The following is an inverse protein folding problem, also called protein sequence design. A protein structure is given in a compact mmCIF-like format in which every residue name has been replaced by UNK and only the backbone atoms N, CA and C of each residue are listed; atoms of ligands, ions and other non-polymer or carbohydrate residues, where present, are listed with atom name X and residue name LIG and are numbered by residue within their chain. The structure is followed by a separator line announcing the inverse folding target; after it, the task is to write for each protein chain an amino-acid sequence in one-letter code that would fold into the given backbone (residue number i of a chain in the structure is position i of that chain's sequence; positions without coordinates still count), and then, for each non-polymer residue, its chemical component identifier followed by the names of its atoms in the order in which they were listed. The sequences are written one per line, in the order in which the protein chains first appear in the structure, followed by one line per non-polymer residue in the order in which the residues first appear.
data_IF_475315008403
#
_entry.id   IF_475315008403
#
_cell.length_a   1.000
_cell.length_b   1.000
_cell.length_c   1.000
_cell.angle_alpha   90.00
_cell.angle_beta   90.00
_cell.angle_gamma   90.00
#
_symmetry.space_group_name_H-M   'P 1'
#
loop_
_entity.id
_entity.type
_entity.pdbx_description
1 polymer ?
#
# COMPACT_ATOMS: atom_id res chain seq x y z
N UNK A 1 39.59 16.77 17.71
CA UNK A 1 38.67 16.15 18.66
C UNK A 1 38.44 15.03 17.42
N UNK A 2 38.12 13.22 17.45
CA UNK A 2 38.02 12.38 17.25
C UNK A 2 36.82 12.04 17.94
N UNK A 3 35.79 11.58 17.67
CA UNK A 3 34.62 11.38 17.82
C UNK A 3 34.54 9.67 17.43
N UNK A 4 34.32 9.12 17.91
CA UNK A 4 33.66 7.70 17.27
C UNK A 4 32.94 6.87 18.55
N UNK A 5 31.23 6.84 17.97
CA UNK A 5 30.71 5.99 19.24
C UNK A 5 29.24 6.42 18.48
N UNK A 6 28.36 4.84 18.47
CA UNK A 6 29.10 3.55 18.49
C UNK A 6 27.32 2.54 17.80
N UNK A 7 28.21 1.61 17.19
CA UNK A 7 27.39 0.66 16.04
C UNK A 7 26.00 0.24 17.02
N UNK A 8 25.01 0.33 16.87
CA UNK A 8 24.24 -0.25 18.07
C UNK A 8 23.96 -2.16 17.06
N UNK A 9 25.04 -2.84 17.64
CA UNK A 9 24.07 -4.17 17.54
C UNK A 9 22.91 -4.62 17.85
N UNK A 10 21.69 -4.92 17.08
CA UNK A 10 20.78 -5.29 18.13
C UNK A 10 20.72 -7.24 18.03
N UNK A 11 21.34 -7.59 19.03
CA UNK A 11 21.22 -8.79 19.63
C UNK A 11 19.72 -9.26 19.99
N UNK A 12 19.66 -10.77 19.15
CA UNK A 12 18.49 -11.39 19.42
C UNK A 12 18.32 -11.75 20.55
N UNK A 13 17.05 -11.46 20.98
CA UNK A 13 16.55 -11.95 22.35
C UNK A 13 15.20 -12.88 21.79
N UNK A 14 15.55 -13.97 21.97
CA UNK A 14 14.27 -15.37 21.65
C UNK A 14 14.14 -15.49 22.88
N UNK A 15 12.72 -15.48 23.48
CA UNK A 15 11.52 -15.74 24.38
C UNK A 15 11.01 -16.79 23.63
N UNK A 16 11.20 -17.69 24.41
CA UNK A 16 10.17 -19.47 24.26
C UNK A 16 9.52 -19.04 25.13
N UNK A 17 8.29 -18.73 25.04
CA UNK A 17 7.51 -19.21 25.99
C UNK A 17 6.28 -20.83 25.52
N UNK A 18 6.87 -21.32 26.43
CA UNK A 18 6.52 -23.05 26.26
C UNK A 18 5.12 -22.61 27.59
N UNK A 19 4.06 -23.10 27.12
CA UNK A 19 2.89 -22.91 28.28
C UNK A 19 1.53 -23.68 27.95
N UNK A 20 1.32 -25.12 27.34
CA UNK A 20 0.18 -25.68 27.68
C UNK A 20 -0.25 -25.91 28.68
N UNK A 21 -1.41 -25.31 28.80
CA UNK A 21 -2.74 -25.46 29.83
C UNK A 21 -3.94 -25.18 29.55
N UNK A 22 -5.18 -26.34 29.05
CA UNK A 22 -6.23 -25.96 28.56
C UNK A 22 -7.53 -25.49 29.43
N UNK A 23 -7.98 -24.42 29.40
CA UNK A 23 -9.16 -24.10 29.69
C UNK A 23 -10.03 -24.42 29.28
N UNK A 24 -10.89 -25.39 29.47
CA UNK A 24 -12.50 -25.58 28.57
C UNK A 24 -13.47 -24.78 29.82
N UNK A 25 -14.22 -23.82 29.35
CA UNK A 25 -15.58 -23.21 29.64
C UNK A 25 -16.29 -23.53 29.18
N UNK A 26 -17.61 -24.12 30.11
CA UNK A 26 -18.90 -24.84 30.10
C UNK A 26 -19.43 -23.22 30.42
N UNK A 27 -20.33 -22.52 29.95
CA UNK A 27 -20.49 -21.43 30.57
C UNK A 27 -21.95 -20.74 29.78
N UNK A 28 -22.90 -20.68 30.11
CA UNK A 28 -24.46 -19.89 29.25
C UNK A 28 -24.67 -18.64 30.11
N UNK A 29 -25.25 -17.87 28.80
CA UNK A 29 -26.22 -16.51 29.56
C UNK A 29 -25.41 -14.78 29.36
N UNK A 30 -26.09 -14.71 28.28
CA UNK A 30 -26.49 -13.10 27.86
C UNK A 30 -25.49 -11.91 28.13
N UNK A 31 -25.09 -10.87 27.27
CA UNK A 31 -25.30 -9.83 26.98
C UNK A 31 -24.63 -8.91 27.95
N UNK A 32 -23.29 -7.85 27.17
CA UNK A 32 -23.91 -6.61 26.34
C UNK A 32 -22.35 -6.34 26.70
N UNK A 33 -21.08 -6.13 26.02
CA UNK A 33 -20.11 -5.20 26.11
C UNK A 33 -19.76 -3.90 25.12
N UNK A 34 -19.81 -3.12 25.86
CA UNK A 34 -18.93 -1.77 24.79
C UNK A 34 -17.50 -2.29 25.57
N UNK A 35 -16.85 -2.27 24.74
CA UNK A 35 -15.06 -1.90 24.67
C UNK A 35 -14.14 -2.58 23.48
N UNK A 36 -14.17 -1.72 22.93
CA UNK A 36 -13.11 -1.42 21.79
C UNK A 36 -11.81 -2.69 21.68
N UNK A 37 -11.38 -2.91 20.74
CA UNK A 37 -9.78 -3.76 20.43
C UNK A 37 -9.66 -4.99 20.78
N UNK A 38 -10.07 -5.92 19.89
CA UNK A 38 -9.85 -7.13 19.20
C UNK A 38 -9.76 -7.20 17.71
N UNK A 39 -8.45 -6.14 17.22
CA UNK A 39 -8.03 -6.80 16.06
C UNK A 39 -8.20 -8.62 15.70
N UNK A 40 -9.10 -9.33 15.33
CA UNK A 40 -9.55 -10.15 14.96
C UNK A 40 -9.51 -10.06 13.03
N UNK A 41 -8.65 -10.31 12.65
CA UNK A 41 -8.29 -9.93 10.98
C UNK A 41 -8.51 -12.08 10.87
N UNK A 42 -9.72 -12.06 10.98
CA UNK A 42 -10.44 -13.16 10.62
C UNK A 42 -10.74 -13.33 8.91
N UNK A 43 -9.36 -13.74 8.22
CA UNK A 43 -8.92 -13.86 6.71
C UNK A 43 -10.35 -14.69 5.73
N UNK A 44 -11.33 -13.82 5.80
CA UNK A 44 -12.70 -14.52 5.47
C UNK A 44 -11.82 -14.30 3.51
N UNK A 45 -11.90 -15.39 2.95
CA UNK A 45 -11.54 -15.72 1.31
C UNK A 45 -13.04 -15.28 0.58
N UNK A 46 -12.90 -13.51 0.89
CA UNK A 46 -14.20 -12.94 -0.78
C UNK A 46 -13.34 -12.75 -1.19
N UNK A 47 -13.26 -13.09 -2.31
CA UNK A 47 -12.03 -12.17 -4.17
C UNK A 47 -13.32 -11.02 -3.81
N UNK A 48 -12.23 -9.47 -4.05
CA UNK A 48 -13.41 -8.18 -3.50
C UNK A 48 -13.84 -8.33 -5.09
N UNK A 49 -14.57 -7.48 -4.90
CA UNK A 49 -15.74 -7.52 -6.76
C UNK A 49 -15.52 -6.35 -6.86
N UNK A 50 -16.03 -5.31 -7.91
CA UNK A 50 -16.16 -4.23 -8.33
C UNK A 50 -17.47 -3.96 -8.97
N UNK A 51 -17.58 -2.89 -8.71
CA UNK A 51 -19.14 -2.10 -8.82
C UNK A 51 -20.07 -2.78 -9.56
N UNK A 52 -19.73 -3.93 -10.62
CA UNK A 52 -20.80 -4.47 -11.72
C UNK A 52 -20.99 -5.61 -11.29
N UNK A 53 -20.56 -6.29 -9.79
CA UNK A 53 -20.26 -7.53 -9.37
C UNK A 53 -19.04 -8.42 -9.61
N UNK A 54 -17.90 -8.14 -10.44
CA UNK A 54 -16.77 -8.58 -11.23
C UNK A 54 -15.60 -8.93 -10.29
N UNK A 55 -15.44 -9.89 -10.46
CA UNK A 55 -14.36 -10.35 -9.24
C UNK A 55 -12.71 -9.48 -9.34
N UNK A 56 -12.31 -8.52 -9.53
CA UNK A 56 -11.13 -8.59 -8.84
C UNK A 56 -9.59 -9.57 -9.23
N UNK A 57 -8.94 -9.05 -9.92
CA UNK A 57 -7.67 -10.72 -10.10
C UNK A 57 -6.64 -10.41 -9.28
N UNK A 58 -5.91 -11.23 -9.36
CA UNK A 58 -4.28 -11.24 -8.69
C UNK A 58 -4.03 -10.36 -9.66
N UNK A 59 -3.04 -8.87 -9.09
CA UNK A 59 -2.44 -8.47 -9.59
C UNK A 59 -0.60 -8.59 -9.94
N UNK A 60 -0.12 -8.75 -10.82
CA UNK A 60 1.33 -8.99 -11.30
C UNK A 60 1.33 -7.25 -11.16
N UNK A 61 2.81 -6.66 -10.48
CA UNK A 61 3.06 -5.64 -10.86
C UNK A 61 3.89 -5.26 -12.09
N UNK A 62 3.71 -4.24 -12.82
CA UNK A 62 4.24 -3.77 -13.70
C UNK A 62 6.29 -4.45 -13.50
N UNK A 63 6.89 -4.96 -14.25
CA UNK A 63 8.40 -5.58 -14.36
C UNK A 63 9.49 -4.54 -14.92
N UNK A 64 8.43 -3.76 -16.02
CA UNK A 64 9.18 -2.62 -17.27
C UNK A 64 8.66 -1.57 -16.93
N UNK A 65 9.25 -0.38 -18.21
CA UNK A 65 8.51 0.64 -18.21
C UNK A 65 8.40 1.87 -16.87
N UNK A 66 8.01 2.60 -17.15
CA UNK A 66 7.57 3.73 -15.94
C UNK A 66 7.06 2.63 -14.54
N UNK A 67 6.18 1.90 -15.30
CA UNK A 67 5.27 1.17 -13.41
C UNK A 67 6.26 -0.06 -12.77
N UNK A 68 7.67 0.00 -13.39
CA UNK A 68 8.72 -0.82 -12.68
C UNK A 68 9.50 -0.18 -11.57
N UNK A 69 9.28 1.14 -11.82
CA UNK A 69 9.88 2.13 -10.68
C UNK A 69 9.15 2.90 -9.85
N UNK A 70 8.09 2.39 -9.76
CA UNK A 70 7.14 2.20 -8.60
C UNK A 70 7.10 1.54 -7.10
N UNK A 71 6.83 1.96 -5.92
CA UNK A 71 7.17 0.79 -5.14
C UNK A 71 5.35 -0.28 -5.13
N UNK A 72 4.90 -1.27 -4.68
CA UNK A 72 4.49 -2.12 -4.35
C UNK A 72 3.93 -2.22 -3.50
N UNK A 73 2.07 -2.16 -3.62
CA UNK A 73 1.37 -1.66 -2.92
C UNK A 73 1.17 -2.93 -1.69
N UNK A 74 0.96 -2.95 -0.69
CA UNK A 74 0.62 -3.84 0.64
C UNK A 74 -1.01 -4.79 -0.10
N UNK A 75 -1.11 -4.75 -1.89
CA UNK A 75 -2.48 -5.02 -1.93
C UNK A 75 -2.33 -6.13 -2.80
N UNK A 76 -3.01 -7.20 -2.94
CA UNK A 76 -3.32 -8.48 -3.77
C UNK A 76 -3.55 -8.27 -4.75
N UNK A 77 -5.37 -7.98 -4.92
CA UNK A 77 -6.20 -8.26 -5.83
C UNK A 77 -6.45 -6.13 -6.66
N UNK A 78 -6.92 -6.40 -7.68
CA UNK A 78 -6.63 -5.33 -8.46
C UNK A 78 -7.28 -5.51 -9.73
N UNK A 79 -6.91 -4.42 -10.64
CA UNK A 79 -6.75 -4.62 -12.05
C UNK A 79 -5.77 -3.50 -12.63
N UNK A 80 -4.82 -4.12 -13.56
CA UNK A 80 -4.60 -2.91 -14.44
C UNK A 80 -5.41 -2.79 -15.88
N UNK A 81 -5.36 -1.54 -15.83
CA UNK A 81 -6.15 -0.62 -16.87
C UNK A 81 -5.13 -0.20 -18.22
N UNK A 82 -4.34 -0.16 -17.58
CA UNK A 82 -3.22 0.23 -18.69
C UNK A 82 -1.79 0.37 -18.65
N UNK A 83 -0.62 -0.36 -19.47
CA UNK A 83 0.51 -0.53 -19.20
C UNK A 83 1.49 -0.39 -20.31
N UNK A 84 2.54 0.43 -20.46
CA UNK A 84 3.17 0.68 -21.43
C UNK A 84 4.01 1.38 -21.10
N UNK A 85 5.49 1.51 -21.81
CA UNK A 85 6.62 1.92 -20.96
C UNK A 85 6.80 3.57 -20.62
N UNK A 86 5.80 4.45 -21.19
CA UNK A 86 5.82 5.05 -20.72
C UNK A 86 4.44 5.52 -19.42
N UNK A 87 3.64 4.85 -19.60
CA UNK A 87 2.29 5.21 -19.06
C UNK A 87 1.98 3.87 -17.98
N UNK A 88 1.56 3.81 -16.60
CA UNK A 88 1.09 3.03 -15.88
C UNK A 88 -0.11 2.85 -15.09
N UNK A 89 -1.27 2.58 -15.27
CA UNK A 89 -2.63 2.73 -14.27
C UNK A 89 -2.82 1.02 -13.76
N UNK A 90 -2.94 1.21 -12.26
CA UNK A 90 -3.82 0.13 -12.07
C UNK A 90 -4.72 0.66 -10.70
N UNK A 91 -5.82 -0.10 -10.44
CA UNK A 91 -6.41 -0.52 -9.86
C UNK A 91 -6.61 -1.39 -8.59
N UNK A 92 -6.28 -0.90 -7.34
CA UNK A 92 -5.95 -1.82 -6.06
C UNK A 92 -7.03 -1.93 -5.70
N UNK A 93 -7.53 -3.50 -5.25
CA UNK A 93 -8.78 -3.48 -3.87
C UNK A 93 -8.85 -4.04 -3.17
N UNK A 94 -9.54 -3.93 -2.02
CA UNK A 94 -9.60 -4.23 -0.74
C UNK A 94 -8.62 -3.04 0.36
N UNK A 95 -8.46 -1.54 -0.59
CA UNK A 95 -7.48 -0.34 0.37
C UNK A 95 -8.11 0.54 1.05
N UNK A 96 -7.66 0.11 2.32
CA UNK A 96 -7.80 1.51 3.54
C UNK A 96 -7.62 3.23 3.65
N UNK A 97 -8.04 3.69 4.22
CA UNK A 97 -7.25 5.45 4.70
C UNK A 97 -5.66 4.73 4.75
N UNK A 98 -5.63 4.11 5.54
CA UNK A 98 -4.30 3.65 6.26
C UNK A 98 -3.07 3.22 4.67
N UNK A 99 -3.23 2.20 4.12
CA UNK A 99 -3.11 1.92 2.71
C UNK A 99 -2.54 2.91 2.14
N UNK A 100 -3.53 3.89 1.50
CA UNK A 100 -3.36 4.98 0.93
C UNK A 100 -2.15 5.61 1.57
N UNK A 101 -2.22 6.27 2.77
CA UNK A 101 -1.21 6.82 3.33
C UNK A 101 0.24 6.27 3.21
N UNK A 102 0.00 5.31 3.53
CA UNK A 102 1.51 4.71 3.72
C UNK A 102 2.04 4.33 1.73
N UNK A 103 1.00 4.05 1.04
CA UNK A 103 1.81 3.92 -0.42
C UNK A 103 2.15 5.47 -0.77
N UNK A 104 1.43 6.48 0.06
CA UNK A 104 1.86 7.59 -0.62
C UNK A 104 3.04 8.00 0.37
N UNK A 105 3.48 7.28 1.04
CA UNK A 105 4.73 7.53 1.98
C UNK A 105 6.37 6.81 1.24
N UNK A 106 5.19 5.76 0.57
CA UNK A 106 6.40 4.69 0.24
C UNK A 106 7.32 5.59 -1.73
N UNK A 107 5.85 6.47 -2.47
CA UNK A 107 6.35 6.84 -3.48
C UNK A 107 7.04 8.24 -3.09
N UNK A 108 6.83 8.96 -1.71
CA UNK A 108 8.03 9.99 -1.23
C UNK A 108 9.29 9.55 -1.37
N UNK A 109 9.18 7.79 -0.43
CA UNK A 109 10.62 7.60 -0.80
C UNK A 109 11.01 7.14 -2.01
N UNK A 110 10.65 7.18 -2.96
CA UNK A 110 11.26 7.15 -4.30
C UNK A 110 11.38 8.11 -5.47
N UNK A 111 11.03 9.17 -4.89
CA UNK A 111 11.22 10.80 -4.94
C UNK A 111 10.07 11.76 -5.46
N UNK A 112 9.19 11.10 -5.72
CA UNK A 112 8.01 11.66 -5.70
C UNK A 112 7.68 12.58 -4.85
N UNK A 113 8.46 13.86 -4.71
CA UNK A 113 8.29 14.76 -3.73
C UNK A 113 7.94 16.10 -4.24
N UNK A 114 8.35 16.26 -5.86
CA UNK A 114 7.94 17.58 -6.60
C UNK A 114 6.73 17.90 -6.53
N UNK A 115 6.57 19.27 -7.36
CA UNK A 115 5.46 19.71 -7.49
C UNK A 115 4.16 19.21 -6.86
N UNK A 116 3.74 18.98 -5.55
CA UNK A 116 3.01 17.80 -5.38
C UNK A 116 1.86 18.63 -4.48
N UNK A 117 0.88 18.15 -4.56
CA UNK A 117 -0.57 18.28 -4.15
C UNK A 117 -1.12 17.35 -3.32
N UNK A 118 -1.51 17.56 -2.44
CA UNK A 118 -2.05 16.39 -0.73
C UNK A 118 -3.52 16.97 -0.50
N UNK A 119 -4.55 15.74 -0.70
CA UNK A 119 -5.68 15.81 -0.10
C UNK A 119 -5.86 14.62 0.85
N UNK A 120 -7.17 14.19 1.71
CA UNK A 120 -7.17 13.27 2.51
C UNK A 120 -7.53 11.80 1.32
N UNK A 121 -7.83 11.97 0.63
CA UNK A 121 -8.00 11.00 -0.65
C UNK A 121 -7.32 10.92 -1.50
N UNK A 122 -6.09 12.24 -1.50
CA UNK A 122 -5.47 12.19 -3.05
C UNK A 122 -4.07 12.57 -3.18
N UNK A 123 -3.55 12.13 -3.52
CA UNK A 123 -2.02 12.50 -3.86
C UNK A 123 -1.55 12.42 -5.21
N UNK A 124 -1.29 13.55 -5.57
CA UNK A 124 -0.37 13.78 -6.94
C UNK A 124 0.94 14.82 -6.84
N UNK A 125 2.15 14.08 -7.43
CA UNK A 125 3.55 14.60 -7.25
C UNK A 125 4.37 14.07 -8.35
N UNK A 126 5.47 14.98 -8.74
CA UNK A 126 6.38 14.58 -9.62
C UNK A 126 7.59 13.94 -9.27
N UNK A 127 8.41 13.31 -9.52
CA UNK A 127 10.03 12.83 -9.10
C UNK A 127 10.48 13.73 -10.27
N UNK A 128 12.11 13.64 -9.77
CA UNK A 128 13.22 15.30 -10.36
C UNK A 128 13.55 14.91 -11.94
N UNK A 129 12.67 13.99 -12.37
CA UNK A 129 13.04 13.86 -14.06
C UNK A 129 11.33 14.52 -14.40
N UNK A 130 10.63 14.59 -13.52
CA UNK A 130 9.00 15.60 -14.19
C UNK A 130 8.44 14.11 -14.36
N UNK A 131 8.21 12.90 -14.03
CA UNK A 131 7.42 11.78 -14.25
C UNK A 131 6.75 12.31 -13.06
N UNK A 132 5.18 12.36 -13.51
CA UNK A 132 3.69 12.44 -12.48
C UNK A 132 3.22 11.42 -12.60
N UNK A 133 3.24 11.14 -11.26
CA UNK A 133 2.06 10.33 -10.23
C UNK A 133 1.29 11.23 -9.97
N UNK A 134 0.25 9.98 -9.34
CA UNK A 134 -1.41 10.39 -9.41
C UNK A 134 -1.86 9.20 -8.26
N UNK A 135 -2.09 9.45 -7.02
CA UNK A 135 -2.52 8.09 -6.25
C UNK A 135 -3.99 8.54 -5.83
N UNK A 136 -5.10 8.07 -5.77
CA UNK A 136 -6.22 8.50 -5.63
C UNK A 136 -6.87 7.16 -4.22
N UNK A 137 -7.33 7.45 -3.38
CA UNK A 137 -8.19 6.71 -2.42
C UNK A 137 -9.35 6.50 -2.61
N UNK A 138 -10.67 5.84 -3.36
CA UNK A 138 -12.01 5.89 -3.32
C UNK A 138 -12.79 5.69 -2.16
N UNK A 139 -13.05 5.68 -1.98
CA UNK A 139 -13.75 5.08 0.19
C UNK A 139 -14.90 4.44 -0.35
N UNK A 140 -16.02 4.40 -1.15
CA UNK A 140 -16.52 4.06 -1.70
C UNK A 140 -16.95 2.40 -2.35
N UNK A 141 -16.06 2.66 -2.61
CA UNK A 141 -15.45 0.77 -3.08
C UNK A 141 -14.13 0.17 -2.57
N UNK A 142 -13.75 0.87 -1.60
CA UNK A 142 -12.40 0.10 -0.95
C UNK A 142 -11.01 0.25 -1.76
N UNK A 143 -11.34 1.06 -2.84
CA UNK A 143 -9.93 1.43 -3.88
C UNK A 143 -8.88 2.47 -3.98
N UNK A 144 -7.49 1.63 -4.53
CA UNK A 144 -6.61 2.42 -4.94
C UNK A 144 -6.20 2.74 -5.95
N UNK A 145 -6.46 4.30 -6.58
CA UNK A 145 -6.02 4.13 -8.13
C UNK A 145 -4.80 4.89 -7.87
N UNK A 146 -3.99 3.95 -9.14
CA UNK A 146 -2.23 4.89 -8.94
C UNK A 146 -2.11 4.61 -10.60
N UNK A 147 -1.87 6.02 -10.77
CA UNK A 147 -1.28 6.54 -11.97
C UNK A 147 -0.06 7.10 -11.97
N UNK A 148 1.04 6.87 -12.80
CA UNK A 148 2.32 7.36 -13.51
C UNK A 148 2.47 7.46 -14.90
N UNK A 149 3.05 8.83 -15.48
CA UNK A 149 3.11 8.77 -16.71
C UNK A 149 4.75 9.43 -16.96
N UNK A 150 5.50 9.22 -17.50
CA UNK A 150 6.84 9.25 -18.31
C UNK A 150 6.66 10.61 -18.45
N UNK A 151 7.70 11.99 -17.88
CA UNK A 151 7.58 12.87 -18.80
C UNK A 151 8.41 12.90 -20.00
N UNK A 152 7.85 13.33 -21.05
CA UNK A 152 8.73 13.89 -22.03
C UNK A 152 9.62 14.74 -21.99
N UNK A 153 10.37 14.74 -21.26
CA UNK A 153 11.73 15.64 -21.48
C UNK A 153 12.33 15.54 -22.76
N UNK A 154 12.00 16.26 -23.68
CA UNK A 154 12.89 15.73 -25.05
C UNK A 154 14.49 17.20 -24.97
N UNK A 155 15.28 16.06 -24.49
CA UNK A 155 16.63 15.98 -24.27
C UNK A 155 16.61 16.38 -26.04
N UNK A 156 16.87 17.84 -26.15
CA UNK A 156 17.49 18.06 -27.56
C UNK A 156 18.67 18.35 -27.49
N UNK A 157 19.55 16.84 -27.75
CA UNK A 157 20.83 16.71 -28.00
C UNK A 157 21.07 17.45 -29.27
N UNK A 158 21.78 18.26 -28.63
CA UNK A 158 22.91 19.35 -29.45
C UNK A 158 23.48 18.25 -30.51
#
# INVERSE_FOLDING_TARGET
MKNPVKKILCTVMALLIVGTSGVVFTGCGSDNSKDSSASTTSEVTTVPVDSNGKEYQKVTWATSGIGSELPVPNLTYGKVKLEKDTRYYVTMAGASLDDFEQYVNDCKSKGFTENYSKRDDFYKAEDKDGHGLTVKYHSDDNTLEIRVKKSFNMSLSE
#
